data_IF_052855269587
#
_entry.id   IF_052855269587
#
_cell.length_a   1.000
_cell.length_b   1.000
_cell.length_c   1.000
_cell.angle_alpha   90.00
_cell.angle_beta   90.00
_cell.angle_gamma   90.00
#
_symmetry.space_group_name_H-M   'P 1'
#
loop_
_entity.id
_entity.type
_entity.pdbx_description
1 polymer ?
#
# COMPACT_ATOMS: atom_id res chain seq x y z
N UNK A 1 56.54 40.26 -72.32
CA UNK A 1 56.44 41.05 -71.08
C UNK A 1 55.74 39.75 -70.57
N UNK A 2 56.60 39.27 -69.23
CA UNK A 2 56.30 37.66 -68.63
C UNK A 2 55.54 37.29 -67.75
N UNK A 3 55.18 35.81 -68.12
CA UNK A 3 54.09 34.86 -67.18
C UNK A 3 53.03 35.12 -66.39
N UNK A 4 52.24 34.31 -66.00
CA UNK A 4 52.13 33.46 -65.40
C UNK A 4 51.68 31.97 -65.44
N UNK A 5 52.47 30.52 -65.02
CA UNK A 5 51.87 29.58 -64.47
C UNK A 5 50.60 29.09 -64.12
N UNK A 6 49.56 27.95 -64.29
CA UNK A 6 49.26 27.37 -63.27
C UNK A 6 48.36 27.31 -62.07
N UNK A 7 47.35 26.65 -62.26
CA UNK A 7 46.64 25.60 -61.39
C UNK A 7 45.42 25.34 -61.19
N UNK A 8 45.31 24.20 -61.65
CA UNK A 8 43.97 23.28 -61.09
C UNK A 8 43.81 23.51 -59.72
N UNK A 9 42.18 23.24 -59.20
CA UNK A 9 41.79 23.10 -57.78
C UNK A 9 40.15 22.73 -57.81
N UNK A 10 40.11 22.00 -58.28
CA UNK A 10 38.88 21.14 -57.97
C UNK A 10 39.06 20.49 -56.55
N UNK A 11 37.79 21.85 -56.20
CA UNK A 11 37.22 21.39 -54.54
C UNK A 11 36.17 20.60 -54.62
N UNK A 12 36.26 19.39 -54.45
CA UNK A 12 34.95 18.65 -54.01
C UNK A 12 34.39 18.68 -52.45
N UNK A 13 33.32 19.69 -52.62
CA UNK A 13 32.75 19.98 -51.17
C UNK A 13 32.16 18.20 -50.59
N UNK A 14 32.35 17.87 -50.09
CA UNK A 14 31.90 16.57 -49.60
C UNK A 14 30.73 17.16 -48.82
N UNK A 15 29.54 16.20 -48.90
CA UNK A 15 28.31 16.86 -48.36
C UNK A 15 28.42 15.38 -46.56
N UNK A 16 28.88 16.06 -46.08
CA UNK A 16 28.73 15.51 -45.06
C UNK A 16 26.83 15.44 -43.98
N UNK A 17 26.15 14.64 -44.42
CA UNK A 17 24.98 13.83 -43.59
C UNK A 17 25.42 13.55 -42.52
N UNK A 18 25.11 14.42 -40.93
CA UNK A 18 25.38 13.89 -39.86
C UNK A 18 24.17 13.73 -39.76
N UNK A 19 24.03 12.11 -39.97
CA UNK A 19 22.62 11.49 -38.97
C UNK A 19 23.21 11.66 -37.72
N UNK A 20 22.74 12.60 -36.43
CA UNK A 20 22.50 12.78 -35.42
C UNK A 20 21.90 11.79 -34.92
N UNK A 21 21.70 10.80 -34.12
CA UNK A 21 21.32 9.71 -34.25
C UNK A 21 20.60 9.72 -32.48
N UNK A 22 19.25 9.68 -32.42
CA UNK A 22 18.17 10.07 -31.01
C UNK A 22 18.73 8.98 -30.67
N UNK A 23 19.63 8.88 -29.54
CA UNK A 23 20.05 7.83 -28.22
C UNK A 23 18.63 7.68 -27.16
N UNK A 24 17.97 7.36 -27.58
CA UNK A 24 16.53 6.63 -26.71
C UNK A 24 17.36 5.91 -25.93
N UNK A 25 17.90 6.76 -24.64
CA UNK A 25 17.87 5.57 -23.60
C UNK A 25 16.63 5.23 -22.61
N UNK A 26 16.77 3.61 -23.25
CA UNK A 26 15.89 2.50 -22.60
C UNK A 26 16.28 2.64 -21.20
N UNK A 27 16.05 3.97 -20.18
CA UNK A 27 15.93 3.83 -18.74
C UNK A 27 15.01 3.37 -18.53
N UNK A 28 15.02 2.18 -17.95
CA UNK A 28 13.56 1.53 -17.39
C UNK A 28 13.29 2.84 -16.35
N UNK A 29 11.94 3.16 -16.65
CA UNK A 29 11.35 4.08 -15.36
C UNK A 29 10.43 3.37 -14.92
N UNK A 30 10.83 2.60 -13.92
CA UNK A 30 10.34 2.54 -12.60
C UNK A 30 9.06 3.72 -12.31
N UNK A 31 7.96 2.92 -13.03
CA UNK A 31 6.96 3.80 -12.18
C UNK A 31 7.06 4.17 -11.18
N UNK A 32 6.38 5.36 -10.64
CA UNK A 32 6.64 5.90 -9.31
C UNK A 32 5.77 5.38 -8.50
N UNK A 33 6.11 4.74 -7.57
CA UNK A 33 5.27 4.51 -6.21
C UNK A 33 4.06 5.66 -6.29
N UNK A 34 3.20 4.74 -6.31
CA UNK A 34 1.67 5.32 -6.54
C UNK A 34 1.17 5.64 -4.82
N UNK A 35 1.93 4.49 -3.78
CA UNK A 35 1.34 5.43 -2.66
C UNK A 35 2.44 5.50 -2.18
N UNK A 36 3.20 5.68 -0.66
CA UNK A 36 3.78 6.03 0.05
C UNK A 36 3.73 5.24 1.01
N UNK A 37 5.65 4.97 1.80
CA UNK A 37 5.87 4.29 3.43
C UNK A 37 6.03 5.40 4.18
N UNK A 38 5.41 6.55 3.88
CA UNK A 38 6.15 7.93 4.97
C UNK A 38 5.22 8.18 6.04
N UNK A 39 4.06 7.21 6.05
CA UNK A 39 2.74 7.05 6.72
C UNK A 39 2.75 5.88 8.07
N UNK A 40 4.21 5.19 7.70
CA UNK A 40 4.41 3.86 7.99
C UNK A 40 4.22 4.45 10.19
N UNK A 41 3.57 3.72 10.80
CA UNK A 41 3.03 2.17 10.57
C UNK A 41 1.82 1.96 10.28
N UNK A 42 1.40 2.66 9.81
CA UNK A 42 -0.15 3.18 9.15
C UNK A 42 0.30 3.09 7.59
N UNK A 43 -1.02 2.44 6.56
CA UNK A 43 -1.05 2.56 5.07
C UNK A 43 -1.11 4.02 4.50
N UNK A 44 -0.70 4.03 3.88
CA UNK A 44 -1.09 5.76 2.99
C UNK A 44 -2.74 5.61 3.17
N UNK A 45 -3.05 6.68 3.47
CA UNK A 45 -3.95 7.32 3.58
C UNK A 45 -5.02 7.33 1.69
N UNK A 46 -4.34 7.90 1.02
CA UNK A 46 -5.16 7.99 -0.41
C UNK A 46 -5.16 6.50 -0.88
N UNK A 47 -4.40 5.45 -0.90
CA UNK A 47 -4.20 4.36 -1.29
C UNK A 47 -5.55 2.90 -0.39
N UNK A 48 -4.75 3.57 1.25
CA UNK A 48 -6.02 2.38 2.11
C UNK A 48 -6.50 3.56 2.74
N UNK A 49 -7.52 4.33 2.82
CA UNK A 49 -8.09 4.92 3.79
C UNK A 49 -9.25 3.65 4.62
N UNK A 50 -9.51 2.68 4.93
CA UNK A 50 -10.50 2.08 5.06
C UNK A 50 -11.33 1.90 4.67
N UNK A 51 -11.97 0.72 4.40
CA UNK A 51 -13.04 0.61 3.99
C UNK A 51 -13.79 -0.55 4.85
N UNK A 52 -15.27 -0.51 4.91
CA UNK A 52 -15.88 -0.86 5.73
C UNK A 52 -17.00 -2.13 5.35
N UNK A 53 -17.34 -3.35 5.55
CA UNK A 53 -18.12 -4.37 5.07
C UNK A 53 -19.60 -3.80 5.26
N UNK A 54 -20.20 -3.73 4.49
CA UNK A 54 -21.52 -3.10 5.08
C UNK A 54 -22.73 -3.90 5.43
N UNK A 55 -22.48 -5.09 5.47
CA UNK A 55 -23.22 -6.36 6.50
C UNK A 55 -22.55 -6.29 7.78
N UNK A 56 -21.95 -5.76 8.23
CA UNK A 56 -21.43 -5.31 9.71
C UNK A 56 -21.72 -3.88 9.96
N UNK A 57 -22.85 -3.95 10.73
CA UNK A 57 -22.95 -2.71 11.58
C UNK A 57 -23.41 -2.89 13.24
N UNK A 58 -23.34 -1.82 14.10
CA UNK A 58 -23.60 -2.08 15.36
C UNK A 58 -25.28 -2.80 15.55
N UNK A 59 -26.13 -3.29 14.85
CA UNK A 59 -27.19 -3.68 15.20
C UNK A 59 -26.87 -5.29 14.35
N UNK A 60 -25.56 -5.40 13.70
CA UNK A 60 -25.67 -7.18 13.43
C UNK A 60 -24.38 -7.70 13.98
N UNK A 61 -23.84 -7.35 15.08
CA UNK A 61 -22.48 -7.69 15.53
C UNK A 61 -22.78 -8.75 15.97
N UNK A 62 -24.28 -8.67 17.33
CA UNK A 62 -24.23 -9.89 17.44
C UNK A 62 -24.37 -11.55 16.33
N UNK A 63 -24.82 -11.34 15.13
CA UNK A 63 -24.49 -12.09 14.29
C UNK A 63 -23.52 -12.06 13.61
N UNK A 64 -22.14 -11.82 13.56
CA UNK A 64 -21.24 -11.07 12.71
C UNK A 64 -19.55 -11.08 13.28
N UNK A 65 -19.07 -10.15 13.77
CA UNK A 65 -18.04 -10.13 14.71
C UNK A 65 -17.89 -10.23 15.92
N UNK A 66 -19.43 -10.91 16.81
CA UNK A 66 -19.13 -11.20 17.74
C UNK A 66 -19.70 -12.55 17.97
N UNK A 67 -19.31 -13.54 16.66
CA UNK A 67 -20.53 -14.70 16.13
C UNK A 67 -18.72 -15.21 16.13
N UNK A 68 -18.38 -16.65 16.81
CA UNK A 68 -16.86 -17.68 16.91
C UNK A 68 -16.79 -17.79 15.53
N UNK A 69 -15.93 -17.63 14.75
CA UNK A 69 -15.47 -18.12 13.06
C UNK A 69 -16.04 -17.49 12.22
N UNK A 70 -17.19 -16.20 12.32
CA UNK A 70 -17.49 -15.38 11.21
C UNK A 70 -16.35 -15.17 10.53
N UNK A 71 -14.97 -14.73 10.88
CA UNK A 71 -14.47 -13.85 10.17
C UNK A 71 -13.61 -14.86 9.38
N UNK A 72 -13.64 -16.40 9.25
CA UNK A 72 -13.56 -17.00 8.37
C UNK A 72 -14.34 -16.91 7.50
N UNK A 73 -15.26 -16.71 7.27
CA UNK A 73 -16.54 -16.98 6.55
C UNK A 73 -16.13 -16.21 5.60
N UNK A 74 -16.06 -14.64 6.02
CA UNK A 74 -15.69 -13.69 4.82
C UNK A 74 -14.57 -13.29 4.43
N UNK A 75 -12.98 -14.13 4.99
CA UNK A 75 -11.91 -13.99 4.94
C UNK A 75 -11.83 -14.41 3.47
N UNK A 76 -11.07 -13.84 2.48
CA UNK A 76 -10.86 -13.77 1.01
C UNK A 76 -9.97 -15.28 0.87
N UNK A 77 -10.23 -15.39 -0.51
CA UNK A 77 -8.84 -16.84 -0.43
C UNK A 77 -7.44 -16.41 -0.88
N UNK A 78 -6.34 -16.89 -0.37
CA UNK A 78 -4.74 -16.42 -0.42
C UNK A 78 -4.55 -16.19 -1.69
N UNK A 79 -4.94 -16.72 -2.80
CA UNK A 79 -4.17 -16.39 -3.84
C UNK A 79 -5.24 -15.24 -4.33
N UNK A 80 -6.24 -14.66 -3.87
CA UNK A 80 -6.60 -12.91 -4.29
C UNK A 80 -5.44 -12.41 -3.02
N UNK A 81 -5.51 -12.37 -1.93
CA UNK A 81 -4.35 -11.29 -1.36
C UNK A 81 -2.96 -11.84 -1.53
N UNK A 82 -2.48 -12.84 -1.86
CA UNK A 82 -0.89 -12.98 -2.68
C UNK A 82 -0.98 -12.29 -3.53
N UNK A 83 -1.86 -12.36 -4.71
CA UNK A 83 -1.83 -11.19 -6.21
C UNK A 83 -1.71 -9.58 -5.68
N UNK A 84 -2.58 -9.66 -4.72
CA UNK A 84 -2.74 -7.92 -4.69
C UNK A 84 -1.28 -7.61 -3.60
N UNK A 85 -0.95 -8.47 -2.46
CA UNK A 85 0.41 -7.67 -2.29
C UNK A 85 1.29 -7.35 -3.06
N UNK A 86 1.48 -8.66 -4.03
CA UNK A 86 2.70 -8.47 -4.96
C UNK A 86 2.75 -7.35 -5.55
N UNK A 87 1.45 -7.21 -6.61
CA UNK A 87 1.00 -5.25 -6.83
C UNK A 87 1.28 -4.69 -5.71
N UNK A 88 0.63 -4.56 -4.49
CA UNK A 88 0.95 -3.64 -3.98
C UNK A 88 2.12 -3.15 -3.29
N UNK A 89 3.12 -4.19 -3.10
CA UNK A 89 4.30 -4.17 -3.09
C UNK A 89 5.28 -2.91 -3.35
N UNK A 90 5.03 -2.65 -4.78
CA UNK A 90 5.37 -2.37 -5.72
C UNK A 90 4.99 -0.82 -6.05
N UNK A 91 2.99 -0.55 -5.72
CA UNK A 91 2.74 0.50 -5.87
C UNK A 91 3.21 1.27 -4.34
N UNK A 92 3.32 0.71 -3.22
CA UNK A 92 4.16 1.59 -2.35
C UNK A 92 5.55 1.82 -2.11
N UNK A 93 6.32 1.29 -3.09
CA UNK A 93 7.33 1.33 -3.45
C UNK A 93 8.73 0.84 -2.58
N UNK A 94 8.12 -0.57 -2.03
CA UNK A 94 9.05 -0.99 -0.97
C UNK A 94 10.27 -1.50 -1.94
N UNK A 95 11.22 -0.94 -0.96
CA UNK A 95 12.60 -2.07 -1.52
C UNK A 95 13.06 -3.50 -1.53
N UNK A 96 12.23 -3.88 -0.27
CA UNK A 96 11.84 -4.89 -0.34
C UNK A 96 10.84 -6.14 -0.98
N UNK A 97 10.83 -6.72 -1.81
CA UNK A 97 9.96 -7.65 -2.45
C UNK A 97 9.43 -9.05 -2.11
N UNK A 98 10.32 -9.96 -1.33
CA UNK A 98 10.31 -10.64 -0.12
C UNK A 98 8.68 -10.72 0.66
N UNK A 99 7.80 -11.30 -0.49
CA UNK A 99 6.34 -11.50 0.25
C UNK A 99 6.51 -12.18 1.51
N UNK A 100 7.37 -12.58 2.27
CA UNK A 100 6.86 -13.07 3.77
C UNK A 100 7.60 -11.76 4.50
N UNK A 101 7.92 -11.02 4.34
CA UNK A 101 8.27 -10.00 4.91
C UNK A 101 6.82 -9.19 5.26
N UNK A 102 5.95 -9.23 4.81
CA UNK A 102 4.18 -8.61 4.20
C UNK A 102 2.91 -9.32 5.14
N UNK A 103 2.56 -9.01 5.60
CA UNK A 103 0.77 -9.33 5.92
C UNK A 103 0.28 -8.53 4.79
N UNK A 104 -0.49 -9.18 3.93
CA UNK A 104 -1.63 -8.62 3.52
C UNK A 104 -3.18 -8.38 4.15
N UNK A 105 -2.89 -7.26 4.99
CA UNK A 105 -3.83 -6.99 6.01
C UNK A 105 -4.73 -6.21 6.02
N UNK A 106 -5.96 -5.99 6.37
CA UNK A 106 -7.04 -5.67 6.24
C UNK A 106 -6.58 -4.13 7.56
N UNK A 107 -6.64 -2.63 7.24
CA UNK A 107 -6.51 -1.73 8.22
C UNK A 107 -7.73 -1.19 8.97
N UNK A 108 -8.95 -1.50 8.70
CA UNK A 108 -10.11 -1.68 9.62
C UNK A 108 -10.09 -3.43 9.57
N UNK A 109 -9.47 -3.82 10.84
CA UNK A 109 -9.89 -5.68 10.61
C UNK A 109 -11.20 -6.20 10.58
N UNK A 110 -11.67 -7.51 9.97
CA UNK A 110 -12.38 -7.94 9.98
C UNK A 110 -13.48 -8.18 11.00
N UNK A 111 -12.45 -8.00 11.89
CA UNK A 111 -12.64 -8.04 13.39
C UNK A 111 -13.78 -6.63 14.21
N UNK A 112 -13.20 -5.86 13.29
CA UNK A 112 -14.43 -4.97 13.26
C UNK A 112 -14.79 -4.34 12.47
N UNK A 113 -15.55 -5.48 11.42
CA UNK A 113 -15.87 -5.42 10.17
C UNK A 113 -15.45 -4.51 8.87
N UNK A 114 -14.39 -4.56 8.79
CA UNK A 114 -13.43 -4.18 7.11
C UNK A 114 -14.07 -4.79 6.30
N UNK A 115 -13.74 -4.47 5.73
CA UNK A 115 -13.93 -4.58 4.15
C UNK A 115 -13.15 -5.88 3.51
N UNK A 116 -13.51 -7.21 3.33
CA UNK A 116 -12.87 -8.27 3.12
C UNK A 116 -12.18 -8.29 1.83
N UNK A 117 -12.74 -7.58 0.96
CA UNK A 117 -11.65 -7.95 -0.55
C UNK A 117 -11.78 -6.45 -0.95
N UNK A 118 -11.77 -5.10 -0.61
CA UNK A 118 -11.37 -3.56 -1.02
C UNK A 118 -10.27 -3.36 -1.07
N UNK A 119 -9.53 -2.97 -2.34
CA UNK A 119 -8.36 -2.20 -1.86
C UNK A 119 -7.75 -1.46 -0.85
N UNK A 120 -9.22 -0.55 -0.79
CA UNK A 120 -8.97 0.46 -0.15
C UNK A 120 -9.27 0.21 1.35
N UNK A 121 -8.80 -1.09 2.22
CA UNK A 121 -8.87 -1.35 2.77
C UNK A 121 -8.00 -2.35 3.02
N UNK A 122 -7.04 -2.58 2.26
CA UNK A 122 -6.51 -3.72 2.17
C UNK A 122 -4.77 -3.54 1.85
N UNK A 123 -3.66 -3.83 2.44
CA UNK A 123 -2.26 -3.06 2.53
C UNK A 123 -1.16 -4.36 2.56
N UNK A 124 0.13 -3.97 2.08
CA UNK A 124 1.26 -5.08 2.08
C UNK A 124 1.74 -4.44 4.02
N UNK A 125 1.16 -4.90 4.60
CA UNK A 125 1.63 -4.26 6.21
C UNK A 125 3.54 -5.23 6.81
N UNK A 126 4.34 -4.60 6.76
CA UNK A 126 5.23 -4.52 7.25
C UNK A 126 5.30 -5.73 8.38
N UNK A 127 6.06 -7.02 9.21
CA UNK A 127 6.28 -7.82 9.83
C UNK A 127 7.53 -7.20 10.32
N UNK A 128 8.22 -6.60 9.95
CA UNK A 128 9.45 -5.89 10.32
C UNK A 128 8.82 -4.52 10.84
N UNK A 129 9.99 -4.21 12.68
CA UNK A 129 9.82 -3.13 12.76
C UNK A 129 9.94 -1.60 12.08
N UNK A 130 9.37 -0.35 11.83
CA UNK A 130 9.25 0.39 11.01
C UNK A 130 9.78 1.63 11.98
N UNK A 131 10.26 2.84 11.28
CA UNK A 131 11.10 3.84 12.31
C UNK A 131 10.02 4.18 13.81
N UNK A 132 8.94 3.82 13.57
CA UNK A 132 8.00 4.09 14.96
C UNK A 132 8.09 2.41 15.85
N UNK A 133 9.28 1.18 15.59
CA UNK A 133 9.62 0.25 16.42
C UNK A 133 8.58 -0.30 16.63
N UNK A 134 6.49 -0.48 15.89
CA UNK A 134 5.77 -1.27 15.68
C UNK A 134 5.88 -2.07 14.45
N UNK A 135 5.16 -3.48 14.54
CA UNK A 135 4.95 -4.37 13.68
C UNK A 135 3.71 -4.33 13.64
N UNK A 136 3.24 -5.79 12.36
CA UNK A 136 1.71 -5.89 12.40
C UNK A 136 1.38 -6.47 13.67
N UNK A 137 2.01 -7.45 14.20
CA UNK A 137 1.85 -8.16 16.04
C UNK A 137 1.18 -7.19 16.77
N UNK A 138 1.74 -5.65 16.95
CA UNK A 138 1.59 -4.85 18.00
C UNK A 138 0.09 -4.35 17.33
N UNK A 139 -0.13 -4.28 16.07
CA UNK A 139 -1.70 -3.94 15.37
C UNK A 139 -2.81 -5.05 16.02
N UNK A 140 -2.16 -6.13 15.90
CA UNK A 140 -3.40 -7.65 15.96
C UNK A 140 -3.71 -7.53 18.09
N UNK A 141 -2.42 -6.90 19.05
CA UNK A 141 -3.03 -6.85 19.85
C UNK A 141 -3.79 -5.40 20.11
N UNK A 142 -3.94 -4.54 19.34
CA UNK A 142 -4.80 -3.61 19.55
C UNK A 142 -6.12 -4.19 19.19
N UNK A 143 -6.08 -4.78 17.85
CA UNK A 143 -7.76 -5.08 17.14
C UNK A 143 -8.44 -6.23 17.63
N UNK A 144 -7.54 -7.05 18.53
CA UNK A 144 -7.93 -7.91 19.91
C UNK A 144 -9.34 -7.15 20.82
N UNK A 145 -8.29 -6.18 21.11
CA UNK A 145 -8.87 -5.54 22.36
C UNK A 145 -10.22 -4.55 22.04
N UNK A 146 -9.94 -3.60 20.90
CA UNK A 146 -11.04 -3.08 20.50
C UNK A 146 -12.34 -4.36 19.86
N UNK A 147 -12.14 -5.16 19.07
CA UNK A 147 -13.24 -6.12 19.10
C UNK A 147 -13.94 -6.49 20.41
N UNK A 148 -13.16 -6.84 21.58
CA UNK A 148 -13.49 -7.60 22.63
C UNK A 148 -14.28 -6.07 23.45
N UNK A 149 -13.81 -4.68 23.17
CA UNK A 149 -14.17 -3.68 23.97
C UNK A 149 -16.23 -3.35 22.96
N UNK A 150 -16.09 -3.88 21.94
CA UNK A 150 -17.36 -3.51 20.85
C UNK A 150 -18.29 -5.09 20.86
N UNK A 151 -17.61 -5.76 21.36
CA UNK A 151 -18.29 -7.32 22.20
C UNK A 151 -18.98 -7.21 23.21
N UNK A 152 -18.52 -6.78 23.89
CA UNK A 152 -18.90 -6.31 25.79
C UNK A 152 -19.69 -5.37 24.99
N UNK A 153 -20.31 -4.45 24.51
CA UNK A 153 -20.77 -3.30 24.27
C UNK A 153 -19.91 -2.05 25.05
N UNK A 154 -18.84 -1.94 25.50
CA UNK A 154 -18.23 -0.88 25.94
C UNK A 154 -17.66 0.03 24.91
N UNK A 155 -17.66 -0.11 23.80
CA UNK A 155 -17.59 1.03 22.25
C UNK A 155 -18.67 0.51 21.14
N UNK A 156 -19.17 1.80 20.84
CA UNK A 156 -19.80 1.20 19.71
C UNK A 156 -18.95 1.09 18.56
N UNK A 157 -19.11 0.16 17.45
CA UNK A 157 -18.53 -0.34 16.50
C UNK A 157 -18.00 0.81 15.95
N UNK A 158 -18.48 1.81 15.58
CA UNK A 158 -18.21 3.20 14.35
C UNK A 158 -16.55 3.62 15.08
N UNK A 159 -16.86 3.90 16.92
CA UNK A 159 -16.40 4.58 17.29
C UNK A 159 -14.67 3.90 17.57
N UNK A 160 -14.80 2.71 17.56
CA UNK A 160 -13.88 1.45 17.00
C UNK A 160 -13.16 1.88 15.54
N UNK A 161 -13.97 1.61 14.76
CA UNK A 161 -13.48 1.58 13.04
C UNK A 161 -12.77 2.90 12.96
N UNK A 162 -13.27 3.88 13.39
CA UNK A 162 -13.10 5.17 13.46
C UNK A 162 -11.42 5.92 13.69
N UNK A 163 -11.27 4.68 15.16
CA UNK A 163 -10.49 5.24 15.47
C UNK A 163 -8.59 4.24 15.19
N UNK A 164 -9.49 3.22 14.98
CA UNK A 164 -8.27 2.33 14.42
C UNK A 164 -7.79 2.90 12.99
N UNK A 165 -8.97 3.36 12.36
CA UNK A 165 -8.34 3.84 10.67
C UNK A 165 -7.85 4.87 10.72
N UNK A 166 -8.04 6.17 12.14
CA UNK A 166 -7.29 7.24 12.63
C UNK A 166 -5.82 7.23 12.67
N UNK A 167 -5.64 6.42 13.69
CA UNK A 167 -4.25 6.15 14.03
C UNK A 167 -4.01 4.86 15.26
N UNK A 168 -4.53 3.43 14.70
CA UNK A 168 -4.12 2.43 15.57
C UNK A 168 -3.13 2.65 16.55
N UNK A 169 -2.01 2.88 16.72
CA UNK A 169 -1.40 2.94 17.92
C UNK A 169 -1.86 3.54 18.91
N UNK A 170 -2.57 4.81 18.82
CA UNK A 170 -3.20 5.48 19.81
C UNK A 170 -4.89 4.86 19.71
N UNK A 171 -5.78 3.91 19.05
CA UNK A 171 -6.93 3.99 19.25
C UNK A 171 -7.41 3.82 20.67
N UNK A 172 -6.21 2.98 20.94
CA UNK A 172 -7.31 2.21 22.63
C UNK A 172 -7.07 3.33 23.76
N UNK A 173 -6.04 4.49 23.49
CA UNK A 173 -5.90 5.66 24.08
C UNK A 173 -7.11 6.16 24.10
N UNK A 174 -7.09 6.42 23.08
CA UNK A 174 -8.79 7.30 22.28
C UNK A 174 -9.56 6.78 23.16
N UNK A 175 -10.21 5.57 22.79
CA UNK A 175 -11.05 5.17 23.40
C UNK A 175 -11.32 4.88 25.12
N UNK A 176 -9.80 5.05 25.59
CA UNK A 176 -9.83 4.84 27.34
C UNK A 176 -10.14 2.97 27.29
N UNK A 177 -9.67 2.50 26.84
CA UNK A 177 -9.47 1.50 26.44
C UNK A 177 -7.87 0.76 27.56
N UNK A 178 -6.47 2.14 27.51
CA UNK A 178 -5.74 1.70 27.71
C UNK A 178 -5.20 1.40 29.49
#
# INVERSE_FOLDING_TARGET
MPAVLRRLSISVAALALTTGGLALGAGSAHAAAVCSQDYLPLPDPTCTPGATNPDVTQDTIDSTICVSGWTATVRPPSSYTTALKRQQIAEYGYSDTNLSDYEEDHFIPLELGGAPRDPANLWPEPHYATGSGYTSTNKDAVENKLKTAVCNGTVQLTDAQNAIATDWTTALQTLGLS
#
